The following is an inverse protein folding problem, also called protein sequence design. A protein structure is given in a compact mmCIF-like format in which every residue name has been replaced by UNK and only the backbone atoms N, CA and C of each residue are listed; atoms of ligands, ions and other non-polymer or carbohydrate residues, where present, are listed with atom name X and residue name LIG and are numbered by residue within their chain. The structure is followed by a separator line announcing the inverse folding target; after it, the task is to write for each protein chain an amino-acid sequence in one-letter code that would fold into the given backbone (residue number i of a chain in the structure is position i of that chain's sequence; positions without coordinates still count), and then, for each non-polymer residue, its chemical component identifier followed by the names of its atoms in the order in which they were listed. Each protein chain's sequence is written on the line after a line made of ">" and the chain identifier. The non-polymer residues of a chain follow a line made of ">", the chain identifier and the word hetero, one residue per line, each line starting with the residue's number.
data_IF_709241952304
#
_entry.id   IF_709241952304
#
_cell.length_a   1.000
_cell.length_b   1.000
_cell.length_c   1.000
_cell.angle_alpha   90.00
_cell.angle_beta   90.00
_cell.angle_gamma   90.00
#
_symmetry.space_group_name_H-M   'P 1'
#
loop_
_entity.id
_entity.type
_entity.pdbx_description
1 polymer ?
#
# COMPACT_ATOMS: atom_id res chain seq x y z
N UNK A 1 12.70 23.27 2.53
CA UNK A 1 11.76 22.65 2.87
C UNK A 1 11.41 23.32 4.36
N UNK A 2 10.04 23.67 4.61
CA UNK A 2 9.93 23.94 6.34
C UNK A 2 9.13 22.83 6.97
N UNK A 3 9.53 22.57 8.55
CA UNK A 3 9.51 21.34 9.05
C UNK A 3 8.28 22.42 10.31
N UNK A 4 7.01 21.59 10.04
CA UNK A 4 6.33 22.33 11.28
C UNK A 4 6.07 21.11 12.28
N UNK A 5 5.17 21.92 13.65
CA UNK A 5 5.29 20.39 14.64
C UNK A 5 4.21 19.67 14.29
N UNK A 6 3.18 19.37 13.55
CA UNK A 6 2.57 18.47 12.90
C UNK A 6 3.11 17.41 11.81
N UNK A 7 4.31 18.03 11.35
CA UNK A 7 5.18 16.92 10.91
C UNK A 7 6.01 16.06 11.69
N UNK A 8 5.74 16.66 12.93
CA UNK A 8 7.27 15.83 14.16
C UNK A 8 5.95 15.08 14.39
N UNK A 9 4.74 15.07 14.53
CA UNK A 9 3.93 14.36 15.38
C UNK A 9 2.47 14.08 14.90
N UNK A 10 2.56 13.08 14.03
CA UNK A 10 1.51 12.57 13.52
C UNK A 10 0.32 11.31 13.97
N UNK A 11 -0.65 11.48 13.97
CA UNK A 11 -1.69 10.15 14.48
C UNK A 11 -1.92 9.23 13.41
N UNK A 12 -1.35 8.11 13.78
CA UNK A 12 -1.08 7.07 12.98
C UNK A 12 -1.74 5.65 13.71
N UNK A 13 -1.48 4.50 12.66
CA UNK A 13 -1.21 3.07 13.36
C UNK A 13 0.13 3.03 13.07
N UNK A 14 0.45 2.16 14.30
CA UNK A 14 1.78 1.68 14.84
C UNK A 14 1.88 0.11 13.47
N UNK A 15 2.68 -0.33 14.00
CA UNK A 15 4.03 -0.06 15.13
C UNK A 15 5.09 0.74 14.64
N UNK A 16 5.19 1.22 13.12
CA UNK A 16 6.33 1.40 12.44
C UNK A 16 5.63 2.72 11.20
N UNK A 17 6.07 4.07 11.65
CA UNK A 17 5.91 5.38 10.78
C UNK A 17 6.53 4.95 9.09
N UNK A 18 7.62 4.26 9.13
CA UNK A 18 8.29 4.33 7.53
C UNK A 18 7.58 3.05 7.11
N UNK A 19 7.23 1.50 7.96
CA UNK A 19 7.09 0.68 7.46
C UNK A 19 5.63 -0.31 7.63
N UNK A 20 4.95 0.76 8.18
CA UNK A 20 3.19 0.67 8.44
C UNK A 20 2.82 2.16 7.84
N UNK A 21 2.71 3.17 8.28
CA UNK A 21 2.03 4.36 8.07
C UNK A 21 2.28 4.99 6.39
N UNK A 22 3.66 5.30 6.32
CA UNK A 22 4.19 5.41 4.72
C UNK A 22 3.53 4.15 3.73
N UNK A 23 3.85 2.75 3.87
CA UNK A 23 2.82 1.62 2.90
C UNK A 23 1.71 2.22 2.57
N UNK A 24 1.10 2.60 4.09
CA UNK A 24 -0.46 2.36 4.18
C UNK A 24 -0.75 3.89 3.16
N UNK A 25 -0.31 4.22 3.09
CA UNK A 25 -0.36 6.12 2.51
C UNK A 25 -0.12 5.98 1.03
N UNK A 26 0.78 4.98 0.64
CA UNK A 26 1.13 5.41 -0.52
C UNK A 26 0.27 4.33 -1.54
N UNK A 27 -0.24 3.41 -1.04
CA UNK A 27 -1.17 2.32 -1.45
C UNK A 27 -3.07 2.99 -1.52
N UNK A 28 -2.82 4.34 -0.32
CA UNK A 28 -4.34 4.81 -0.54
C UNK A 28 -3.72 6.12 -1.57
N UNK A 29 -3.08 6.79 -1.95
CA UNK A 29 -2.42 7.52 -3.31
C UNK A 29 -2.93 6.66 -4.34
N UNK A 30 -1.99 5.67 -4.33
CA UNK A 30 -2.62 4.48 -5.57
C UNK A 30 -3.95 4.11 -6.02
N UNK A 31 -4.72 4.24 -5.18
CA UNK A 31 -5.88 3.54 -5.14
C UNK A 31 -6.84 4.73 -5.26
N UNK A 32 -6.57 6.30 -5.04
CA UNK A 32 -7.21 7.29 -5.52
C UNK A 32 -6.96 7.52 -7.11
N UNK A 33 -5.65 7.61 -7.27
CA UNK A 33 -5.12 7.82 -8.78
C UNK A 33 -5.85 6.77 -9.71
N UNK A 34 -6.22 5.93 -9.05
CA UNK A 34 -6.70 4.84 -10.01
C UNK A 34 -8.30 5.25 -10.15
N UNK A 35 -8.90 5.26 -8.99
CA UNK A 35 -10.08 5.65 -9.23
C UNK A 35 -10.53 6.94 -10.16
N UNK A 36 -9.49 7.82 -9.82
CA UNK A 36 -9.57 9.37 -10.67
C UNK A 36 -9.23 9.49 -12.39
N UNK A 37 -8.72 7.75 -12.36
CA UNK A 37 -7.95 7.77 -14.02
C UNK A 37 -9.69 7.33 -15.11
N UNK A 38 -10.13 7.08 -13.78
CA UNK A 38 -11.28 6.35 -14.30
C UNK A 38 -11.91 4.64 -15.05
N UNK A 39 -9.96 4.27 -14.71
CA UNK A 39 -10.06 3.00 -15.30
C UNK A 39 -10.34 1.96 -13.97
N UNK A 40 -11.22 1.90 -13.03
CA UNK A 40 -10.77 1.29 -12.01
C UNK A 40 -11.88 -0.22 -12.42
N UNK A 41 -12.99 0.00 -13.16
CA UNK A 41 -13.84 -1.35 -13.54
C UNK A 41 -12.95 -2.18 -14.89
N UNK A 42 -12.06 -2.23 -15.29
CA UNK A 42 -10.97 -2.46 -16.39
C UNK A 42 -10.13 -3.68 -15.66
N UNK A 43 -9.94 -3.13 -14.16
CA UNK A 43 -9.03 -4.10 -13.45
C UNK A 43 -8.81 -5.36 -13.42
N UNK A 44 -8.59 -6.10 -13.60
CA UNK A 44 -8.94 -7.81 -13.67
C UNK A 44 -7.62 -8.14 -12.57
N UNK A 45 -6.06 -7.44 -12.56
CA UNK A 45 -4.89 -8.05 -11.55
C UNK A 45 -4.50 -7.10 -11.17
N UNK A 46 -3.71 -7.21 -9.98
CA UNK A 46 -2.98 -5.84 -9.14
C UNK A 46 -1.63 -6.81 -8.74
N UNK A 47 -0.72 -6.05 -9.01
CA UNK A 47 0.65 -6.66 -8.48
C UNK A 47 1.17 -5.19 -7.76
N UNK A 48 1.70 -5.52 -6.81
CA UNK A 48 2.97 -4.98 -5.79
C UNK A 48 4.35 -5.72 -5.43
N UNK A 49 5.14 -5.11 -6.08
CA UNK A 49 6.51 -5.31 -5.64
C UNK A 49 7.29 -4.34 -4.34
N UNK A 50 7.51 -5.18 -3.53
CA UNK A 50 8.23 -4.32 -2.36
C UNK A 50 9.80 -4.81 -2.65
N UNK A 51 10.65 -3.62 -2.59
CA UNK A 51 11.69 -3.59 -2.90
C UNK A 51 12.89 -3.03 -1.52
N UNK A 52 14.29 -3.36 -1.13
CA UNK A 52 15.05 -3.07 -0.19
C UNK A 52 15.11 -3.25 1.14
N UNK A 53 14.88 -2.69 2.10
CA UNK A 53 14.18 -2.52 3.44
C UNK A 53 13.11 -3.05 3.90
N UNK A 54 12.48 -2.35 2.88
CA UNK A 54 10.37 -2.46 3.10
C UNK A 54 10.25 -3.52 2.76
N UNK A 55 11.06 -4.56 2.11
CA UNK A 55 11.23 -5.94 1.46
C UNK A 55 11.59 -6.53 2.73
N UNK A 56 12.46 -6.42 3.24
CA UNK A 56 13.60 -7.36 4.03
C UNK A 56 12.82 -6.98 5.57
N UNK A 57 12.25 -6.16 5.73
CA UNK A 57 11.76 -5.94 7.33
C UNK A 57 10.23 -5.83 7.47
N UNK A 58 9.69 -5.82 6.49
CA UNK A 58 8.36 -5.57 6.35
C UNK A 58 7.67 -6.28 7.20
N UNK A 59 7.56 -7.56 7.26
CA UNK A 59 7.09 -8.67 7.97
C UNK A 59 6.48 -8.45 9.62
N UNK A 60 8.20 -8.15 9.98
CA UNK A 60 7.80 -7.84 11.78
C UNK A 60 7.25 -6.42 11.63
N UNK A 61 6.96 -5.56 10.61
CA UNK A 61 5.90 -4.08 10.56
C UNK A 61 4.80 -3.68 10.27
N UNK A 62 3.99 -5.07 9.93
CA UNK A 62 2.45 -5.03 9.13
C UNK A 62 2.70 -4.47 7.66
N UNK A 63 3.87 -3.93 7.36
CA UNK A 63 3.78 -3.32 6.01
C UNK A 63 2.91 -3.85 5.02
N UNK A 64 2.75 -5.30 4.35
CA UNK A 64 1.87 -6.09 3.65
C UNK A 64 0.39 -5.57 3.62
N UNK A 65 -0.34 -6.13 5.36
CA UNK A 65 -1.16 -5.45 5.93
C UNK A 65 -1.56 -4.29 6.00
N UNK A 66 -0.94 -3.22 6.02
CA UNK A 66 -0.86 -1.54 5.71
C UNK A 66 -0.97 -1.56 4.08
N UNK A 67 -0.56 -2.24 3.63
CA UNK A 67 -0.96 -1.95 2.09
C UNK A 67 -1.91 -2.23 1.45
N UNK A 68 -2.84 -3.62 2.05
CA UNK A 68 -3.98 -4.33 1.64
C UNK A 68 -4.61 -3.06 2.08
N UNK A 69 -4.58 -2.75 3.59
CA UNK A 69 -5.97 -1.26 4.03
C UNK A 69 -5.53 -0.23 3.35
N UNK A 70 -4.55 0.42 2.68
CA UNK A 70 -4.20 1.65 1.70
C UNK A 70 -5.22 1.40 0.85
N UNK A 71 -4.69 -0.12 -0.35
CA UNK A 71 -5.46 -0.31 -1.51
C UNK A 71 -6.94 -0.08 -1.93
N UNK A 72 -7.62 -0.66 -0.23
CA UNK A 72 -9.10 -0.64 -0.30
C UNK A 72 -9.46 0.75 0.21
N UNK A 73 -8.78 1.95 -0.20
CA UNK A 73 -9.28 2.97 0.46
C UNK A 73 -8.86 3.60 2.03
N UNK A 74 -8.42 3.02 3.17
CA UNK A 74 -8.09 3.05 4.35
C UNK A 74 -6.79 4.06 4.14
N UNK A 75 -7.00 5.34 5.32
CA UNK A 75 -6.46 5.76 5.82
C UNK A 75 -5.52 6.14 6.73
N UNK A 76 -4.18 5.76 7.42
CA UNK A 76 -3.21 5.01 8.58
C UNK A 76 -4.26 6.46 9.63
N UNK A 77 -4.26 7.53 9.36
CA UNK A 77 -5.16 8.47 10.09
C UNK A 77 -6.20 8.49 10.65
N UNK A 78 -7.04 7.64 9.83
CA UNK A 78 -8.46 7.84 9.95
C UNK A 78 -8.95 6.14 10.54
N UNK A 79 -8.24 5.46 9.76
CA UNK A 79 -8.93 3.69 9.88
C UNK A 79 -8.78 3.60 12.09
N UNK A 80 -9.94 2.86 12.62
CA UNK A 80 -9.93 2.47 13.50
C UNK A 80 -9.25 1.31 13.83
N UNK A 81 -8.59 0.96 15.07
CA UNK A 81 -8.28 -0.81 15.32
C UNK A 81 -9.22 -1.49 15.09
N UNK A 82 -10.49 -1.83 15.37
CA UNK A 82 -11.54 -2.87 15.22
C UNK A 82 -11.52 -2.71 13.56
N UNK A 83 -11.47 -1.29 13.01
CA UNK A 83 -11.45 -1.98 11.34
C UNK A 83 -10.36 -2.74 11.21
N UNK A 84 -9.19 -2.27 11.58
CA UNK A 84 -7.86 -3.28 10.82
C UNK A 84 -8.47 -4.77 11.28
N UNK A 85 -8.40 -5.19 12.46
CA UNK A 85 -9.19 -6.08 12.77
C UNK A 85 -9.77 -6.67 11.95
N UNK A 86 -11.29 -6.19 11.66
CA UNK A 86 -12.43 -7.19 10.78
C UNK A 86 -11.63 -6.99 9.52
N UNK A 87 -11.03 -6.30 8.89
CA UNK A 87 -11.04 -5.99 7.71
C UNK A 87 -9.70 -6.73 7.20
N UNK A 88 -8.54 -7.49 7.94
CA UNK A 88 -8.06 -8.20 7.93
C UNK A 88 -8.34 -9.24 8.23
N UNK A 89 -9.08 -9.96 9.12
CA UNK A 89 -9.48 -11.36 8.83
C UNK A 89 -10.31 -11.66 7.83
N UNK A 90 -11.02 -10.21 7.46
CA UNK A 90 -12.03 -10.74 5.86
C UNK A 90 -11.11 -11.02 4.78
N UNK A 91 -10.11 -10.48 4.71
CA UNK A 91 -9.01 -11.01 3.25
C UNK A 91 -8.49 -12.16 3.63
N UNK A 92 -8.15 -12.68 4.93
CA UNK A 92 -7.42 -13.65 4.81
C UNK A 92 -8.61 -14.89 4.87
N UNK A 93 -9.68 -14.60 5.62
CA UNK A 93 -10.87 -15.74 4.95
C UNK A 93 -11.25 -15.82 3.66
N UNK A 94 -11.57 -14.77 3.02
CA UNK A 94 -12.07 -14.88 1.63
C UNK A 94 -11.00 -14.74 0.34
N UNK A 95 -9.46 -14.36 1.09
CA UNK A 95 -8.44 -13.91 0.21
C UNK A 95 -8.98 -13.02 -0.96
N UNK A 96 -9.57 -11.89 -0.83
CA UNK A 96 -10.40 -11.17 -1.54
C UNK A 96 -10.11 -9.85 -0.99
N UNK A 97 -9.12 -9.09 -1.76
CA UNK A 97 -9.13 -7.40 -1.67
C UNK A 97 -10.18 -6.50 -2.46
N UNK A 98 -10.65 -5.46 -1.77
CA UNK A 98 -11.35 -4.54 -2.49
C UNK A 98 -10.62 -3.05 -3.28
N UNK A 99 -10.25 -3.46 -3.70
CA UNK A 99 -9.25 -2.47 -4.71
C UNK A 99 -10.02 -0.87 -4.85
N UNK A 100 -9.59 -0.04 -4.09
CA UNK A 100 -10.37 1.67 -3.94
C UNK A 100 -11.62 1.15 -3.66
N UNK A 101 -11.94 0.81 -2.70
CA UNK A 101 -13.34 0.31 -1.68
C UNK A 101 -14.34 -0.42 -2.77
N UNK A 102 -13.94 -1.06 -4.28
CA UNK A 102 -15.10 -0.71 -4.91
C UNK A 102 -14.73 -2.43 -5.71
N UNK A 103 -13.56 -2.68 -6.33
CA UNK A 103 -13.67 -4.02 -7.40
C UNK A 103 -12.90 -5.08 -6.05
N UNK A 104 -13.75 -5.92 -5.78
CA UNK A 104 -13.61 -6.83 -5.86
C UNK A 104 -12.20 -7.70 -6.46
N UNK A 105 -11.04 -8.06 -5.98
CA UNK A 105 -10.04 -8.83 -6.35
C UNK A 105 -9.26 -10.05 -6.01
N UNK A 106 -8.94 -11.43 -6.30
CA UNK A 106 -8.06 -12.70 -5.08
C UNK A 106 -7.14 -12.13 -5.25
N UNK A 107 -6.84 -11.44 -4.21
CA UNK A 107 -5.20 -10.46 -3.69
C UNK A 107 -5.14 -10.61 -2.35
N UNK A 108 -3.86 -11.12 -1.67
CA UNK A 108 -3.69 -10.97 0.03
C UNK A 108 -2.28 -10.83 -0.14
N UNK A 109 -1.55 -10.81 0.94
CA UNK A 109 -0.38 -10.46 1.53
C UNK A 109 0.94 -11.44 0.67
N UNK A 110 0.23 -13.21 0.68
CA UNK A 110 1.02 -14.16 -0.46
C UNK A 110 1.32 -13.35 -1.96
N UNK A 111 0.41 -12.54 -2.59
CA UNK A 111 0.55 -12.54 -3.43
C UNK A 111 1.74 -11.12 -3.97
N UNK A 112 2.41 -10.39 -3.08
CA UNK A 112 2.97 -9.23 -3.02
C UNK A 112 4.68 -9.94 -3.33
N UNK A 113 5.38 -9.23 -4.46
CA UNK A 113 6.66 -9.41 -4.73
C UNK A 113 7.65 -9.03 -3.81
N UNK A 114 8.12 -9.74 -2.81
CA UNK A 114 9.39 -8.82 -2.52
C UNK A 114 10.57 -9.06 -3.01
N UNK A 115 11.79 -7.78 -2.82
CA UNK A 115 12.74 -7.95 -3.17
C UNK A 115 13.68 -7.41 -2.49
N UNK A 116 13.91 -8.02 -1.47
CA UNK A 116 14.91 -7.51 -0.63
C UNK A 116 16.41 -7.13 -0.75
N UNK A 117 17.40 -7.90 -1.71
CA UNK A 117 18.38 -7.63 -2.85
C UNK A 117 18.28 -6.46 -3.69
N UNK A 118 17.20 -6.05 -3.85
CA UNK A 118 16.59 -4.90 -5.07
C UNK A 118 16.45 -4.11 -4.52
N UNK A 119 17.55 -2.36 -4.44
CA UNK A 119 17.42 -1.28 -3.99
C UNK A 119 17.30 -0.64 -5.42
N UNK A 120 16.15 0.47 -5.34
CA UNK A 120 15.64 1.26 -6.54
C UNK A 120 16.36 2.83 -5.82
N UNK A 121 16.83 3.51 -7.27
CA UNK A 121 17.82 4.20 -7.68
C UNK A 121 17.26 5.26 -6.12
N UNK A 122 15.78 5.84 -5.31
CA UNK A 122 15.95 7.10 -5.03
C UNK A 122 16.38 7.11 -3.87
N UNK A 123 15.51 5.88 -2.91
CA UNK A 123 15.49 5.44 -1.39
C UNK A 123 15.21 4.10 -1.29
N UNK A 124 15.84 3.03 -0.06
CA UNK A 124 15.56 1.86 0.19
C UNK A 124 14.68 0.70 0.16
N UNK A 125 13.43 1.89 1.18
CA UNK A 125 11.97 1.66 1.52
C UNK A 125 11.46 2.22 -0.24
N UNK A 126 11.41 0.96 -1.51
CA UNK A 126 10.60 1.74 -2.67
C UNK A 126 9.42 0.35 -2.50
N UNK A 127 8.36 0.82 -3.30
CA UNK A 127 6.81 0.11 -3.35
C UNK A 127 6.49 0.44 -4.75
N UNK A 128 6.48 -0.68 -5.66
CA UNK A 128 5.84 -0.52 -7.11
C UNK A 128 4.33 -1.05 -6.96
N UNK A 129 3.40 -0.35 -7.50
CA UNK A 129 2.34 -1.03 -7.85
C UNK A 129 1.98 -0.89 -9.66
N UNK A 130 0.42 -1.77 -9.84
CA UNK A 130 0.95 -2.08 -10.90
C UNK A 130 -0.61 -2.62 -11.05
N UNK A 131 -1.87 -2.54 -11.90
CA UNK A 131 -3.15 -2.96 -12.11
C UNK A 131 -2.99 -3.02 -13.54
N UNK A 132 -3.71 -4.11 -14.16
CA UNK A 132 -3.73 -4.50 -15.80
C UNK A 132 -5.11 -4.96 -16.17
N UNK A 133 -5.55 -5.02 -17.33
CA UNK A 133 -7.09 -5.59 -17.65
C UNK A 133 -6.62 -6.70 -18.06
N UNK A 134 -7.77 -7.28 -18.56
CA UNK A 134 -7.96 -8.81 -19.22
C UNK A 134 -7.21 -9.28 -19.61
N UNK A 135 -6.66 -8.59 -20.69
CA UNK A 135 -5.83 -8.81 -21.55
C UNK A 135 -4.13 -8.96 -21.43
N UNK A 136 -3.93 -8.51 -19.86
CA UNK A 136 -2.28 -8.15 -19.19
C UNK A 136 -1.96 -6.38 -19.70
N UNK A 137 -2.90 -5.76 -20.27
CA UNK A 137 -2.30 -4.52 -20.65
C UNK A 137 -2.33 -3.66 -18.88
N UNK A 138 -0.90 -2.97 -19.35
CA UNK A 138 -1.14 -1.86 -17.89
C UNK A 138 -2.05 -1.48 -18.34
N UNK A 139 -2.80 -0.80 -17.32
CA UNK A 139 -3.77 0.31 -17.21
C UNK A 139 -3.44 1.64 -16.44
N UNK A 140 -2.24 1.37 -15.23
CA UNK A 140 -1.98 1.82 -14.48
C UNK A 140 -0.80 1.63 -13.39
N UNK A 141 0.36 2.21 -13.09
CA UNK A 141 1.60 1.79 -12.63
C UNK A 141 2.17 2.85 -11.87
N UNK A 142 2.44 3.03 -10.48
CA UNK A 142 3.36 3.72 -9.75
C UNK A 142 4.18 3.58 -8.61
N UNK A 143 5.59 3.73 -8.66
CA UNK A 143 6.31 4.12 -7.42
C UNK A 143 6.67 4.81 -6.80
N UNK A 144 6.76 4.15 -5.42
CA UNK A 144 6.51 5.27 -4.21
C UNK A 144 7.45 4.94 -3.55
N UNK A 145 8.16 6.10 -2.54
CA UNK A 145 9.30 6.13 -1.48
C UNK A 145 8.77 6.15 0.23
N UNK A 146 8.58 5.31 0.64
CA UNK A 146 8.95 5.43 1.64
C UNK A 146 10.09 6.18 2.63
N UNK A 147 9.75 7.32 2.94
CA UNK A 147 11.65 8.55 3.53
C UNK A 147 11.04 8.48 4.47
N UNK A 148 10.68 8.23 5.46
CA UNK A 148 10.67 8.67 6.98
C UNK A 148 9.47 9.29 7.68
N UNK A 149 8.92 9.64 8.58
CA UNK A 149 7.65 10.07 9.75
C UNK A 149 6.62 9.84 8.96
N UNK A 150 6.41 8.79 7.87
CA UNK A 150 5.14 8.21 7.23
C UNK A 150 5.12 9.19 5.78
N UNK A 151 5.93 9.96 5.78
CA UNK A 151 6.27 10.63 4.03
C UNK A 151 6.73 9.85 3.08
N UNK A 152 5.68 9.81 1.59
CA UNK A 152 5.97 9.40 0.62
C UNK A 152 6.54 10.50 -0.34
N UNK A 153 6.93 9.63 -1.23
CA UNK A 153 7.59 10.18 -2.39
C UNK A 153 7.72 9.90 -3.33
#
# INVERSE_FOLDING_TARGET
>A
MAVGVFDLFSIGIGPSSSHTVGPMRAAAVFAEELKASGKLERVASLRVDLYGSLAATGHGHGTMTAILLGLEGYHPELILPDEVEERLASIAETGTLRLAGSVALPYGVKDMVLRPLTVLPRHTNGMTFTVSDADGNVLHAATFFSVGGGFIV
#
